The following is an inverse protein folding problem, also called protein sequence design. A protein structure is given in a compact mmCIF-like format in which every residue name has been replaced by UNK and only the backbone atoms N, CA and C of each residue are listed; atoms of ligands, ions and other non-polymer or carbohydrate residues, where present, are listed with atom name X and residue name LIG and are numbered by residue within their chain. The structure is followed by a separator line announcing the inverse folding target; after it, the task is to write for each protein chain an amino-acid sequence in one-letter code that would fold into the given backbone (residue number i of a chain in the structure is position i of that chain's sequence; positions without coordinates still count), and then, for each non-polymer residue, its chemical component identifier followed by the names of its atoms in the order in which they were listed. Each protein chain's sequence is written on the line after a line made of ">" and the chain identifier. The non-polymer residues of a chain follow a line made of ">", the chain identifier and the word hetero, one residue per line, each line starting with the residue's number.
data_IF_926357516263
#
_entry.id   IF_926357516263
#
_cell.length_a   1.000
_cell.length_b   1.000
_cell.length_c   1.000
_cell.angle_alpha   90.00
_cell.angle_beta   90.00
_cell.angle_gamma   90.00
#
_symmetry.space_group_name_H-M   'P 1'
#
loop_
_entity.id
_entity.type
_entity.pdbx_description
1 polymer ?
#
# COMPACT_ATOMS: atom_id res chain seq x y z
N UNK A 1 10.06 -12.43 -10.90
CA UNK A 1 11.06 -11.91 -10.39
C UNK A 1 10.44 -11.43 -8.94
N UNK A 2 10.86 -11.23 -7.46
CA UNK A 2 10.64 -11.08 -6.61
C UNK A 2 10.50 -10.01 -5.72
N UNK A 3 9.91 -8.63 -5.86
CA UNK A 3 9.67 -7.39 -5.46
C UNK A 3 9.74 -7.53 -3.53
N UNK A 4 10.30 -6.43 -2.82
CA UNK A 4 10.87 -6.65 -1.93
C UNK A 4 10.02 -5.37 -0.77
N UNK A 5 9.53 -5.86 -0.35
CA UNK A 5 8.62 -4.49 0.25
C UNK A 5 8.84 -3.63 1.53
N UNK A 6 8.84 -2.72 1.52
CA UNK A 6 9.31 -1.61 2.10
C UNK A 6 8.67 -1.07 2.92
N UNK A 7 8.68 -0.14 4.08
CA UNK A 7 7.59 0.93 5.02
C UNK A 7 8.28 2.37 5.33
N UNK A 8 7.56 3.52 4.20
CA UNK A 8 8.07 4.43 4.83
C UNK A 8 7.83 4.69 6.12
N UNK A 9 8.54 5.72 6.68
CA UNK A 9 8.21 5.76 8.44
C UNK A 9 6.91 5.98 8.66
N UNK A 10 6.05 6.88 8.23
CA UNK A 10 5.04 7.24 8.38
C UNK A 10 3.68 6.27 8.20
N UNK A 11 3.84 5.29 7.53
CA UNK A 11 3.31 4.02 6.83
C UNK A 11 3.93 3.03 8.16
N UNK A 12 4.91 3.09 8.56
CA UNK A 12 4.98 2.28 9.37
C UNK A 12 4.75 2.62 11.01
N UNK A 13 4.63 3.55 11.37
CA UNK A 13 3.84 4.01 12.58
C UNK A 13 1.90 4.07 12.04
N UNK A 14 1.55 3.97 10.75
CA UNK A 14 0.53 4.04 11.03
C UNK A 14 -0.17 2.04 10.72
N UNK A 15 1.10 1.16 10.09
CA UNK A 15 1.10 -0.29 10.48
C UNK A 15 0.93 -1.02 11.45
N UNK A 16 1.86 -0.46 12.27
CA UNK A 16 2.05 -0.40 13.91
C UNK A 16 0.70 0.01 14.44
N UNK A 17 -0.65 0.68 14.25
CA UNK A 17 -1.14 0.72 15.12
C UNK A 17 -2.59 0.23 14.71
N UNK A 18 -2.41 -0.98 13.36
CA UNK A 18 -3.26 -1.39 12.97
C UNK A 18 -3.80 -3.02 13.54
N UNK A 19 -4.91 -3.75 14.04
CA UNK A 19 -4.76 -4.71 14.57
C UNK A 19 -4.37 -6.13 13.75
N UNK A 20 -3.59 -7.18 14.78
CA UNK A 20 -3.02 -8.45 14.00
C UNK A 20 -3.35 -8.79 12.91
N UNK A 21 -5.08 -8.89 13.16
CA UNK A 21 -5.63 -9.71 12.07
C UNK A 21 -5.62 -8.57 10.45
N UNK A 22 -5.82 -7.53 10.81
CA UNK A 22 -5.99 -6.77 9.83
C UNK A 22 -4.38 -6.18 9.11
N UNK A 23 -3.19 -6.58 9.69
CA UNK A 23 -1.72 -6.57 9.34
C UNK A 23 -1.66 -8.00 8.69
N UNK A 24 -2.02 -8.93 9.56
CA UNK A 24 -1.97 -10.31 8.61
C UNK A 24 -2.71 -10.52 6.86
N UNK A 25 -3.78 -9.98 6.97
CA UNK A 25 -4.75 -9.63 5.89
C UNK A 25 -3.77 -8.55 4.71
N UNK A 26 -3.19 -7.96 5.06
CA UNK A 26 -2.45 -7.01 4.13
C UNK A 26 -1.59 -7.77 3.68
N UNK A 27 -0.29 -8.21 4.64
CA UNK A 27 0.69 -9.18 4.75
C UNK A 27 0.56 -10.07 3.38
N UNK A 28 -0.82 -10.93 3.61
CA UNK A 28 -0.85 -11.93 2.80
C UNK A 28 -1.14 -11.53 1.20
N UNK A 29 -1.62 -10.52 1.10
CA UNK A 29 -1.98 -9.36 -0.39
C UNK A 29 -0.66 -9.07 -0.87
N UNK A 30 0.31 -8.11 0.12
CA UNK A 30 1.43 -7.75 -0.30
C UNK A 30 2.09 -8.92 -0.61
N UNK A 31 2.62 -10.17 0.02
CA UNK A 31 2.96 -11.29 -0.58
C UNK A 31 3.20 -11.50 -1.91
N UNK A 32 1.92 -11.37 -1.98
CA UNK A 32 0.87 -11.95 -3.40
C UNK A 32 1.24 -11.17 -4.64
N UNK A 33 1.64 -9.48 -4.07
CA UNK A 33 1.85 -8.47 -5.04
C UNK A 33 3.27 -8.52 -5.44
N UNK A 34 4.41 -9.11 -4.56
CA UNK A 34 5.45 -9.58 -4.55
C UNK A 34 6.28 -9.65 -6.21
N UNK A 35 5.20 -11.13 -6.59
CA UNK A 35 4.95 -11.51 -8.01
C UNK A 35 5.21 -10.30 -9.15
N UNK A 36 4.22 -9.98 -8.84
CA UNK A 36 3.19 -9.11 -10.12
C UNK A 36 2.88 -7.30 -9.33
N UNK A 37 3.61 -6.67 -8.93
CA UNK A 37 3.29 -5.25 -8.37
C UNK A 37 2.63 -4.65 -9.09
N UNK A 38 2.19 -4.20 -10.41
CA UNK A 38 1.68 -3.36 -11.36
C UNK A 38 0.75 -4.10 -11.72
N UNK A 39 -0.52 -3.77 -11.06
CA UNK A 39 -1.82 -4.29 -11.56
C UNK A 39 -3.04 -3.21 -12.27
N UNK A 40 -3.10 -3.04 -13.16
CA UNK A 40 -3.81 -2.00 -14.27
C UNK A 40 -4.79 -1.33 -13.30
N UNK A 41 -6.07 -2.58 -12.87
CA UNK A 41 -6.81 -2.13 -12.04
C UNK A 41 -7.21 -1.81 -10.68
N UNK A 42 -5.41 -1.85 -10.31
CA UNK A 42 -5.39 -0.96 -8.76
C UNK A 42 -4.69 0.06 -8.40
N UNK A 43 -4.33 0.46 -9.72
CA UNK A 43 -3.24 1.73 -10.09
C UNK A 43 -4.46 3.12 -9.59
N UNK A 44 -3.65 3.98 -9.17
CA UNK A 44 -4.00 5.22 -8.58
C UNK A 44 -4.13 6.28 -9.67
N UNK A 45 -5.07 7.04 -9.85
CA UNK A 45 -4.59 8.27 -10.63
C UNK A 45 -4.24 9.40 -10.36
N UNK A 46 -3.37 10.35 -11.08
CA UNK A 46 -2.23 11.38 -10.79
C UNK A 46 -1.51 10.90 -9.99
N UNK A 47 -1.21 9.49 -9.08
CA UNK A 47 -0.22 9.30 -8.83
C UNK A 47 0.67 8.50 -9.24
N UNK A 48 2.18 8.18 -9.82
CA UNK A 48 2.72 7.71 -10.78
C UNK A 48 3.10 6.52 -10.39
N UNK A 49 3.31 5.50 -10.24
CA UNK A 49 3.52 3.96 -9.94
C UNK A 49 2.87 3.47 -8.85
N UNK A 50 1.70 4.30 -8.21
CA UNK A 50 1.10 4.22 -7.24
C UNK A 50 -0.17 3.16 -7.33
N UNK A 51 -0.41 2.07 -6.28
CA UNK A 51 -1.23 1.17 -6.25
C UNK A 51 -2.40 0.88 -5.05
N UNK A 52 -3.22 0.33 -5.60
CA UNK A 52 -4.05 0.10 -3.83
C UNK A 52 -4.43 -0.99 -3.51
N UNK A 53 -4.66 -1.65 -2.09
CA UNK A 53 -5.43 -2.98 -1.89
C UNK A 53 -6.14 -2.33 -1.00
N UNK A 54 -7.08 -3.48 -1.47
CA UNK A 54 -8.82 -3.46 -1.21
C UNK A 54 -8.55 -4.48 0.15
N UNK A 55 -9.02 -4.00 1.93
CA UNK A 55 -9.80 -5.09 2.59
C UNK A 55 -11.26 -4.57 2.65
N UNK A 56 -11.80 -5.02 1.64
CA UNK A 56 -13.80 -4.42 1.39
C UNK A 56 -14.29 -4.74 3.09
N UNK A 57 -14.22 -5.92 3.48
CA UNK A 57 -14.76 -6.29 4.48
C UNK A 57 -14.58 -6.00 5.82
N UNK A 58 -13.21 -5.82 5.97
CA UNK A 58 -12.82 -4.80 7.42
C UNK A 58 -12.70 -2.98 7.17
N UNK A 59 -13.26 -2.87 5.82
CA UNK A 59 -13.22 -1.39 5.52
C UNK A 59 -11.80 -0.09 5.56
N UNK A 60 -10.66 -1.18 5.25
CA UNK A 60 -8.98 -0.56 5.42
C UNK A 60 -8.76 -0.80 3.68
N UNK A 61 -7.65 0.26 3.81
CA UNK A 61 -7.10 0.24 2.34
C UNK A 61 -5.43 0.54 2.58
N UNK A 62 -4.35 0.09 1.89
CA UNK A 62 -3.08 0.47 1.76
C UNK A 62 -2.95 0.69 0.12
N UNK A 63 -1.99 1.59 0.40
CA UNK A 63 -1.50 2.21 -0.85
C UNK A 63 -0.19 1.80 -0.52
N UNK A 64 0.96 1.25 -2.02
CA UNK A 64 2.12 1.28 -2.43
C UNK A 64 2.46 1.76 -3.77
N UNK A 65 3.53 1.80 -3.73
CA UNK A 65 4.44 2.94 -4.95
C UNK A 65 5.81 1.45 -5.63
N UNK A 66 5.52 1.02 -6.76
CA UNK A 66 6.58 0.39 -6.96
C UNK A 66 7.71 1.36 -7.57
N UNK A 67 8.87 0.43 -7.23
CA UNK A 67 9.96 1.03 -7.70
C UNK A 67 10.88 0.25 -8.58
N UNK A 68 10.84 0.46 -9.32
CA UNK A 68 11.24 -0.80 -10.54
C UNK A 68 12.94 -1.26 -10.57
N UNK A 69 13.83 0.41 -10.89
CA UNK A 69 15.12 0.19 -10.40
C UNK A 69 16.02 -0.22 -8.97
N UNK A 70 15.29 -0.82 -8.02
CA UNK A 70 15.60 -1.12 -6.47
C UNK A 70 14.10 -2.77 -6.77
N UNK A 71 13.36 -3.19 -7.72
CA UNK A 71 12.76 -4.22 -6.80
C UNK A 71 12.02 -3.98 -5.37
N UNK A 72 11.55 -2.70 -5.73
CA UNK A 72 11.15 -2.64 -4.12
C UNK A 72 9.12 -2.18 -3.98
N UNK A 73 8.31 -2.39 -3.41
CA UNK A 73 7.53 -1.90 -3.06
C UNK A 73 7.80 -1.52 -1.99
N UNK A 74 7.37 -0.34 -1.64
CA UNK A 74 7.49 0.90 -0.99
C UNK A 74 5.95 1.07 -0.07
N UNK A 75 5.51 1.09 0.87
CA UNK A 75 4.51 1.22 1.16
C UNK A 75 4.34 2.73 2.06
N UNK A 76 3.07 3.08 0.99
CA UNK A 76 3.77 5.11 1.54
C UNK A 76 2.13 5.37 2.52
N UNK A 77 0.78 4.30 2.73
CA UNK A 77 0.06 4.87 3.42
C UNK A 77 -0.84 3.77 3.82
N UNK A 78 -1.14 3.33 5.04
CA UNK A 78 -2.00 2.34 5.75
C UNK A 78 -2.79 2.90 6.56
N UNK A 79 -4.69 2.66 6.10
CA UNK A 79 -5.94 3.29 7.22
C UNK A 79 -6.98 2.48 7.20
N UNK A 80 -7.76 3.11 7.71
CA UNK A 80 -9.54 2.75 7.64
C UNK A 80 -9.91 3.46 6.46
N UNK A 81 -10.90 3.05 5.80
CA UNK A 81 -11.76 4.02 4.80
C UNK A 81 -12.77 5.39 5.23
N UNK A 82 -11.86 6.36 5.43
CA UNK A 82 -12.40 7.26 5.72
C UNK A 82 -12.15 8.55 4.36
N UNK A 83 -13.42 9.16 4.50
CA UNK A 83 -13.22 10.21 3.38
C UNK A 83 -12.12 10.66 2.62
N UNK A 84 -11.79 9.23 1.71
CA UNK A 84 -10.24 9.22 0.91
C UNK A 84 -8.66 9.53 1.58
N UNK A 85 -8.98 9.43 3.07
CA UNK A 85 -7.66 9.92 3.93
C UNK A 85 -6.38 9.22 2.65
N UNK A 86 -6.75 7.68 3.03
CA UNK A 86 -5.13 7.04 2.75
C UNK A 86 -4.93 7.66 1.51
N UNK A 87 -5.65 7.77 0.34
CA UNK A 87 -5.32 8.36 -1.12
C UNK A 87 -4.73 10.01 -1.03
N UNK A 88 -5.70 10.49 0.23
CA UNK A 88 -4.17 12.19 0.13
C UNK A 88 -3.69 11.98 0.79
N UNK A 89 -3.25 11.26 1.83
CA UNK A 89 -2.00 11.12 2.39
C UNK A 89 -0.36 10.16 1.51
N UNK A 90 -1.20 9.76 0.85
CA UNK A 90 -0.74 8.95 -0.23
C UNK A 90 0.28 10.12 -1.70
N UNK A 91 -1.03 11.21 -1.74
CA UNK A 91 -0.98 11.90 -2.70
C UNK A 91 0.14 12.91 -2.28
N UNK A 92 0.32 13.18 -0.83
CA UNK A 92 0.90 14.05 -0.21
C UNK A 92 2.63 14.03 0.08
N UNK A 93 2.69 12.49 0.28
CA UNK A 93 4.29 11.86 0.50
C UNK A 93 4.43 11.73 -0.63
N UNK A 94 4.02 11.39 -1.94
CA UNK A 94 4.62 11.17 -3.02
C UNK A 94 4.91 12.09 -4.12
N UNK A 95 4.26 13.49 -4.02
CA UNK A 95 4.72 15.19 -4.30
C UNK A 95 6.26 15.39 -4.13
#
# INVERSE_FOLDING_TARGET
>A
MSYRVKFREDALKEWQKLDKAIQQQFAKKLKKSCDNPHIPSAKLRGIKDCYKIKLRASGFRLVYQVIDDQLIIAVVAVGKRERSDVYNLASERIR
#
